data_IF_459999233542
#
_entry.id   IF_459999233542
#
_cell.length_a   1.000
_cell.length_b   1.000
_cell.length_c   1.000
_cell.angle_alpha   90.00
_cell.angle_beta   90.00
_cell.angle_gamma   90.00
#
_symmetry.space_group_name_H-M   'P 1'
#
loop_
_entity.id
_entity.type
_entity.pdbx_description
1 polymer ?
#
# COMPACT_ATOMS: atom_id res chain seq x y z
N UNK A 1 10.03 -0.26 -15.73
CA UNK A 1 8.32 0.33 -14.28
C UNK A 1 7.05 -0.30 -14.78
N UNK A 2 6.81 -0.89 -14.11
CA UNK A 2 5.57 -1.62 -14.44
C UNK A 2 4.68 -1.14 -13.41
N UNK A 3 3.64 -0.26 -13.94
CA UNK A 3 2.22 0.20 -13.51
C UNK A 3 1.38 -0.64 -12.49
N UNK A 4 1.64 -0.49 -11.23
CA UNK A 4 0.86 -1.38 -10.29
C UNK A 4 -0.46 -1.34 -10.12
N UNK A 5 -1.64 -0.10 -11.01
CA UNK A 5 -2.67 -0.14 -11.28
C UNK A 5 -2.83 -1.10 -11.81
N UNK A 6 -1.95 -0.93 -13.28
CA UNK A 6 -2.50 -2.16 -14.07
C UNK A 6 -2.31 -3.72 -13.51
N UNK A 7 -1.03 -4.06 -12.89
CA UNK A 7 -1.27 -5.10 -12.17
C UNK A 7 -2.35 -5.30 -11.20
N UNK A 8 -2.84 -4.57 -10.64
CA UNK A 8 -3.92 -4.84 -9.38
C UNK A 8 -5.59 -4.99 -10.23
N UNK A 9 -5.91 -4.34 -11.32
CA UNK A 9 -6.85 -4.40 -12.38
C UNK A 9 -6.57 -5.49 -13.08
N UNK A 10 -5.63 -5.96 -13.08
CA UNK A 10 -5.50 -7.44 -14.15
C UNK A 10 -4.16 -8.52 -13.91
N UNK A 11 -4.27 -8.86 -12.77
CA UNK A 11 -2.72 -9.52 -12.61
C UNK A 11 -2.73 -10.77 -13.40
N UNK A 12 -3.45 -11.30 -14.00
CA UNK A 12 -3.64 -12.63 -14.71
C UNK A 12 -2.75 -12.18 -16.44
N UNK A 13 -3.32 -11.06 -16.68
CA UNK A 13 -3.19 -10.20 -18.19
C UNK A 13 -1.38 -9.58 -17.93
N UNK A 14 -0.73 -9.28 -16.48
CA UNK A 14 0.44 -9.23 -16.07
C UNK A 14 0.99 -10.72 -16.11
N UNK A 15 0.30 -11.82 -15.23
CA UNK A 15 1.40 -12.61 -15.28
C UNK A 15 1.06 -13.49 -16.65
N UNK A 16 0.55 -13.64 -17.91
CA UNK A 16 0.58 -13.80 -19.03
C UNK A 16 1.79 -13.19 -20.16
N UNK A 17 2.04 -11.71 -19.76
CA UNK A 17 3.00 -11.29 -20.40
C UNK A 17 4.32 -11.93 -19.69
N UNK A 18 4.25 -11.62 -18.37
CA UNK A 18 5.83 -12.12 -17.31
C UNK A 18 5.64 -13.62 -18.12
N UNK A 19 5.01 -14.74 -18.32
CA UNK A 19 5.00 -16.27 -18.52
C UNK A 19 6.17 -16.42 -19.73
N UNK A 20 5.61 -15.24 -20.84
CA UNK A 20 6.19 -14.92 -22.12
C UNK A 20 8.03 -14.65 -22.22
N UNK A 21 8.44 -14.61 -21.15
CA UNK A 21 9.51 -14.51 -20.68
C UNK A 21 10.27 -15.60 -19.18
N UNK A 22 9.94 -16.51 -19.25
CA UNK A 22 9.98 -17.51 -18.17
C UNK A 22 9.67 -17.24 -17.01
N UNK A 23 8.91 -16.28 -16.43
CA UNK A 23 8.14 -16.00 -15.20
C UNK A 23 7.37 -16.15 -14.92
N UNK A 24 7.05 -17.25 -13.74
CA UNK A 24 5.62 -17.38 -13.40
C UNK A 24 5.02 -17.23 -12.29
N UNK A 25 3.76 -16.47 -12.01
CA UNK A 25 3.18 -16.49 -10.84
C UNK A 25 3.69 -14.61 -9.68
N UNK A 26 4.39 -13.75 -10.85
CA UNK A 26 4.95 -12.40 -10.54
C UNK A 26 4.24 -11.69 -9.79
N UNK A 27 2.64 -11.83 -10.23
CA UNK A 27 1.55 -10.93 -9.87
C UNK A 27 1.64 -11.16 -8.25
N UNK A 28 1.81 -12.64 -7.93
CA UNK A 28 0.81 -12.92 -6.40
C UNK A 28 1.97 -11.92 -5.28
N UNK A 29 3.01 -12.33 -5.42
CA UNK A 29 4.28 -11.69 -4.78
C UNK A 29 4.05 -10.19 -4.52
N UNK A 30 3.87 -9.39 -5.48
CA UNK A 30 3.78 -8.00 -5.93
C UNK A 30 2.84 -7.31 -5.10
N UNK A 31 1.63 -8.00 -5.65
CA UNK A 31 0.58 -7.40 -5.04
C UNK A 31 0.27 -8.18 -3.39
N UNK A 32 0.97 -8.63 -2.77
CA UNK A 32 1.25 -8.72 -1.08
C UNK A 32 1.79 -7.92 -0.55
N UNK A 33 2.81 -7.50 -1.43
CA UNK A 33 4.10 -6.37 -0.83
C UNK A 33 2.81 -5.52 -1.80
N UNK A 34 2.56 -5.14 -2.17
CA UNK A 34 1.46 -3.72 -2.30
C UNK A 34 0.42 -3.45 -1.22
N UNK A 35 -0.21 -4.55 -1.01
CA UNK A 35 -1.29 -4.73 -0.12
C UNK A 35 -0.71 -4.78 1.16
N UNK A 36 0.56 -5.14 1.78
CA UNK A 36 1.08 -4.49 3.26
C UNK A 36 1.63 -3.18 3.56
N UNK A 37 2.07 -2.80 1.95
CA UNK A 37 2.70 -1.46 2.25
C UNK A 37 1.41 -0.57 2.00
N UNK A 38 0.47 -0.69 1.34
CA UNK A 38 -0.85 0.39 1.85
C UNK A 38 -1.70 0.32 2.92
N UNK A 39 -1.42 -1.15 3.74
CA UNK A 39 -2.13 -1.29 5.06
C UNK A 39 -1.15 -0.53 6.44
N UNK A 40 0.32 -0.79 6.19
CA UNK A 40 1.05 0.67 6.57
C UNK A 40 0.91 2.27 6.40
N UNK A 41 0.77 2.45 5.06
CA UNK A 41 0.42 3.71 5.14
C UNK A 41 -0.69 4.13 6.05
N UNK A 42 -1.91 3.28 5.71
CA UNK A 42 -3.06 3.46 6.10
C UNK A 42 -2.93 3.64 7.54
N UNK A 43 -2.48 2.76 8.21
CA UNK A 43 -1.67 3.15 9.61
C UNK A 43 -1.05 3.94 10.31
N UNK A 44 -0.36 4.31 9.63
CA UNK A 44 0.81 5.98 9.77
C UNK A 44 -0.18 7.16 9.79
N UNK A 45 -0.90 7.01 8.86
CA UNK A 45 -1.61 8.49 8.77
C UNK A 45 -2.87 8.40 9.73
N UNK A 46 -3.44 7.19 10.47
CA UNK A 46 -3.87 6.89 11.28
C UNK A 46 -3.47 7.31 12.72
N UNK A 47 -2.19 6.85 12.81
CA UNK A 47 -1.49 7.28 14.08
C UNK A 47 -0.83 8.63 14.32
N UNK A 48 -0.59 9.27 12.76
CA UNK A 48 -0.29 10.57 12.67
C UNK A 48 -1.81 11.70 13.37
N UNK A 49 -2.97 11.40 12.45
CA UNK A 49 -4.11 11.95 12.98
C UNK A 49 -4.27 12.18 14.52
N UNK A 50 -4.14 10.70 14.95
CA UNK A 50 -4.59 10.63 16.77
C UNK A 50 -3.39 11.28 17.50
N UNK A 51 -2.22 11.35 16.90
CA UNK A 51 -1.28 12.68 17.74
C UNK A 51 -1.34 14.13 17.52
N UNK A 52 -1.58 14.25 16.46
CA UNK A 52 -2.41 15.69 15.47
C UNK A 52 -3.60 16.56 17.01
N UNK A 53 -4.44 15.55 17.14
CA UNK A 53 -5.68 15.46 18.04
C UNK A 53 -5.17 15.73 19.29
N UNK A 54 -4.25 14.60 19.98
CA UNK A 54 -3.39 14.26 21.05
C UNK A 54 -3.06 15.98 21.87
N UNK A 55 -2.16 16.48 20.72
CA UNK A 55 -1.42 17.84 20.12
C UNK A 55 -1.98 18.59 21.07
N UNK A 56 -3.42 19.18 20.32
CA UNK A 56 -4.19 19.81 20.18
C UNK A 56 -4.93 20.10 21.61
N UNK A 57 -5.18 18.81 22.60
CA UNK A 57 -6.03 18.53 24.08
C UNK A 57 -5.29 19.05 24.33
N UNK A 58 -4.22 18.76 24.28
CA UNK A 58 -2.77 18.78 25.58
C UNK A 58 -2.48 20.78 25.52
N UNK A 59 -2.26 21.10 24.43
CA UNK A 59 -2.44 22.78 24.39
C UNK A 59 -3.51 23.52 24.88
N UNK A 60 -4.87 22.92 24.72
CA UNK A 60 -6.18 23.07 25.39
C UNK A 60 -5.97 23.12 26.82
N UNK A 61 -5.71 21.60 27.07
CA UNK A 61 -5.81 21.72 28.98
C UNK A 61 -4.83 22.73 29.67
N UNK A 62 -3.30 23.50 28.78
CA UNK A 62 -2.63 24.09 29.30
C UNK A 62 -2.80 25.40 29.56
N UNK A 63 -3.85 25.98 28.72
CA UNK A 63 -3.81 27.30 28.76
C UNK A 63 -4.96 27.88 29.55
#
# INVERSE_FOLDING_TARGET
MHDIRAIRENPAAFDAAMAKRGISGASSEILAIDAERRAKIAASEAAQADRTTASKEVGAAKA
#
